data_IF_228084520089
#
_entry.id   IF_228084520089
#
_cell.length_a   1.000
_cell.length_b   1.000
_cell.length_c   1.000
_cell.angle_alpha   90.00
_cell.angle_beta   90.00
_cell.angle_gamma   90.00
#
_symmetry.space_group_name_H-M   'P 1'
#
loop_
_entity.id
_entity.type
_entity.pdbx_description
1 polymer ?
#
# COMPACT_ATOMS: atom_id res chain seq x y z
N UNK A 1 -1.39 -19.53 -4.09
CA UNK A 1 -3.18 -19.02 -3.26
C UNK A 1 -3.46 -17.60 -3.23
N UNK A 2 -4.12 -17.40 -2.39
CA UNK A 2 -4.10 -16.07 -1.86
C UNK A 2 -3.28 -15.51 -0.79
N UNK A 3 -2.82 -14.59 -0.83
CA UNK A 3 -1.59 -14.16 0.38
C UNK A 3 -1.34 -12.88 0.08
N UNK A 4 -0.74 -12.10 1.12
CA UNK A 4 0.41 -10.87 1.04
C UNK A 4 0.94 -11.49 0.73
N UNK A 5 1.78 -9.96 -0.76
CA UNK A 5 2.57 -9.97 -1.62
C UNK A 5 4.02 -9.64 -0.33
N UNK A 6 4.87 -9.71 -1.56
CA UNK A 6 6.06 -9.52 -0.68
C UNK A 6 6.66 -8.23 -0.81
N UNK A 7 6.31 -6.83 -1.22
CA UNK A 7 5.93 -5.45 -1.42
C UNK A 7 5.81 -5.40 0.28
N UNK A 8 4.47 -5.93 0.59
CA UNK A 8 3.85 -5.62 2.00
C UNK A 8 4.60 -6.10 2.99
N UNK A 9 6.01 -6.65 2.64
CA UNK A 9 7.03 -7.27 3.90
C UNK A 9 7.69 -5.62 4.66
N UNK A 10 7.17 -4.47 3.64
CA UNK A 10 8.08 -3.68 4.35
C UNK A 10 6.83 -2.51 4.29
N UNK A 11 6.03 -2.13 3.07
CA UNK A 11 4.95 -1.81 3.29
C UNK A 11 4.12 -1.92 5.01
N UNK A 12 3.95 -2.61 5.36
CA UNK A 12 3.27 -3.17 6.27
C UNK A 12 3.61 -2.54 7.85
N UNK A 13 4.98 -1.78 7.64
CA UNK A 13 5.79 -1.13 8.52
C UNK A 13 4.46 0.23 9.10
N UNK A 14 4.19 1.06 8.25
CA UNK A 14 3.46 1.92 7.81
C UNK A 14 1.89 1.54 8.07
N UNK A 15 1.24 0.43 7.86
CA UNK A 15 0.27 0.16 7.79
C UNK A 15 -0.34 -0.20 9.67
N UNK A 16 -0.31 0.73 10.31
CA UNK A 16 -0.39 0.14 11.98
C UNK A 16 -1.35 0.95 12.29
N UNK A 17 -1.95 2.04 12.21
CA UNK A 17 -3.42 2.90 11.96
C UNK A 17 -4.47 1.79 12.23
N UNK A 18 -5.40 1.61 13.06
CA UNK A 18 -6.53 0.88 13.26
C UNK A 18 -7.41 1.28 12.20
N UNK A 19 -7.64 2.24 11.28
CA UNK A 19 -8.70 2.45 10.36
C UNK A 19 -7.76 3.20 8.86
N UNK A 20 -6.80 4.09 9.34
CA UNK A 20 -6.51 4.83 8.17
C UNK A 20 -4.81 4.35 7.74
N UNK A 21 -3.95 4.93 7.49
CA UNK A 21 -2.76 4.65 7.10
C UNK A 21 -2.45 3.79 6.27
N UNK A 22 -1.14 3.07 5.45
CA UNK A 22 -0.88 1.98 4.75
C UNK A 22 -1.64 2.21 3.45
N UNK A 23 -1.83 3.12 2.64
CA UNK A 23 -3.04 3.61 1.44
C UNK A 23 -2.56 4.01 0.87
N UNK A 24 -1.19 4.30 0.26
CA UNK A 24 -0.33 5.18 -0.65
C UNK A 24 -0.12 4.31 -1.34
N UNK A 25 0.32 2.92 -1.44
CA UNK A 25 0.40 1.87 -2.45
C UNK A 25 -0.02 0.74 -2.49
N UNK A 26 -0.10 0.32 -0.94
CA UNK A 26 -0.94 -0.76 -0.31
C UNK A 26 -1.86 -1.60 -0.16
N UNK A 27 -2.42 -1.95 -1.91
CA UNK A 27 -4.09 -1.84 -1.96
C UNK A 27 -4.28 -3.59 -2.23
N UNK A 28 -5.45 -4.08 -1.76
CA UNK A 28 -5.77 -5.38 -2.08
C UNK A 28 -5.57 -5.14 -3.72
N UNK A 29 -5.60 -6.68 -4.23
CA UNK A 29 -5.31 -6.72 -6.06
C UNK A 29 -4.97 -5.92 -6.19
N UNK A 30 -3.81 -5.63 -6.60
CA UNK A 30 -3.14 -4.38 -7.09
C UNK A 30 -1.11 -5.08 -7.26
N UNK A 31 -1.49 -5.67 -7.94
CA UNK A 31 0.15 -6.63 -8.27
C UNK A 31 0.38 -7.30 -6.87
N UNK A 32 1.37 -7.25 -6.52
CA UNK A 32 2.05 -7.63 -4.89
C UNK A 32 2.07 -6.68 -4.02
N UNK A 33 1.13 -6.19 -3.93
CA UNK A 33 1.73 -4.51 -3.25
C UNK A 33 1.05 -4.98 -1.87
N UNK A 34 -0.02 -5.16 -1.67
CA UNK A 34 -1.32 -6.31 -0.17
C UNK A 34 -1.46 -7.25 -0.63
N UNK A 35 -2.80 -7.78 -0.31
CA UNK A 35 -3.41 -9.31 -0.53
C UNK A 35 -3.83 -9.21 -1.85
N UNK A 36 -3.51 -10.60 -2.28
CA UNK A 36 -3.74 -10.75 -4.02
C UNK A 36 -3.79 -12.03 -3.90
N UNK A 37 -4.19 -12.60 -5.53
CA UNK A 37 -4.51 -13.98 -5.81
C UNK A 37 -3.34 -14.43 -6.63
N UNK A 38 -3.12 -15.92 -6.48
CA UNK A 38 -2.04 -16.62 -7.62
C UNK A 38 -0.66 -16.35 -7.06
N UNK A 39 -0.52 -16.15 -6.01
CA UNK A 39 0.62 -15.88 -5.10
C UNK A 39 1.44 -17.12 -5.29
N UNK A 40 2.83 -17.71 -5.21
CA UNK A 40 3.45 -18.62 -4.58
C UNK A 40 4.79 -18.23 -3.87
N UNK A 41 4.85 -18.47 -2.80
CA UNK A 41 5.88 -17.60 -1.95
C UNK A 41 6.86 -18.49 -1.59
N UNK A 42 8.56 -18.24 -1.78
CA UNK A 42 9.21 -18.84 -0.50
C UNK A 42 9.71 -17.82 0.57
N UNK A 43 9.80 -18.21 1.79
CA UNK A 43 10.60 -17.88 2.68
C UNK A 43 11.48 -18.04 3.53
N UNK A 44 12.87 -17.36 3.82
CA UNK A 44 13.26 -17.79 4.70
C UNK A 44 13.97 -17.06 5.82
N UNK A 45 13.85 -16.82 7.07
CA UNK A 45 14.16 -16.53 7.95
C UNK A 45 15.84 -16.74 8.51
N UNK A 46 16.62 -15.52 9.00
CA UNK A 46 18.01 -15.60 9.14
C UNK A 46 18.81 -16.14 8.25
N UNK A 47 18.20 -16.16 6.98
CA UNK A 47 19.00 -16.56 5.78
C UNK A 47 19.77 -17.74 6.23
N UNK A 48 18.30 -18.69 6.17
CA UNK A 48 18.78 -19.84 6.34
C UNK A 48 19.18 -20.22 7.83
N UNK A 49 19.39 -19.42 8.84
CA UNK A 49 19.69 -19.79 9.58
C UNK A 49 21.37 -19.48 10.08
N UNK A 50 21.59 -18.62 8.99
CA UNK A 50 23.35 -18.40 9.01
C UNK A 50 23.42 -16.95 9.50
N UNK A 51 22.67 -15.85 8.90
CA UNK A 51 22.59 -14.97 9.44
C UNK A 51 20.98 -14.26 10.34
N UNK A 52 21.76 -13.93 11.56
CA UNK A 52 20.11 -13.59 12.70
C UNK A 52 19.29 -12.49 12.29
N UNK A 53 18.17 -12.60 12.03
CA UNK A 53 17.53 -11.32 11.79
C UNK A 53 17.73 -10.72 10.02
N UNK A 54 18.31 -11.50 9.43
CA UNK A 54 18.16 -11.44 8.07
C UNK A 54 16.93 -11.84 7.37
N UNK A 55 15.82 -11.76 7.21
CA UNK A 55 15.02 -12.52 6.25
C UNK A 55 14.91 -11.81 4.43
N UNK A 56 14.79 -13.14 3.79
CA UNK A 56 13.92 -12.35 2.52
C UNK A 56 12.70 -13.60 1.59
N UNK A 57 12.17 -13.14 1.01
CA UNK A 57 11.13 -13.91 0.37
C UNK A 57 11.47 -13.53 -1.32
N UNK A 58 10.95 -14.81 -1.83
CA UNK A 58 10.50 -14.85 -3.47
C UNK A 58 9.18 -14.52 -3.51
N UNK A 59 8.72 -14.45 -4.42
CA UNK A 59 7.35 -14.60 -4.99
C UNK A 59 6.94 -14.48 -6.13
N UNK A 60 6.39 -15.38 -6.74
CA UNK A 60 5.74 -15.63 -8.15
C UNK A 60 4.46 -15.39 -7.92
N UNK A 61 3.46 -14.55 -9.00
CA UNK A 61 2.20 -14.51 -9.24
C UNK A 61 1.33 -14.49 -10.50
N UNK A 62 0.71 -15.38 -10.75
CA UNK A 62 0.17 -15.87 -11.92
C UNK A 62 -0.82 -14.76 -12.38
N UNK A 63 -1.49 -14.62 -13.22
CA UNK A 63 -2.26 -13.80 -13.70
C UNK A 63 -3.48 -13.89 -13.31
N UNK A 64 -3.99 -12.66 -13.61
CA UNK A 64 -5.17 -12.61 -12.74
C UNK A 64 -6.80 -11.52 -13.85
N UNK A 65 -7.06 -12.10 -15.07
CA UNK A 65 -7.64 -10.94 -15.94
C UNK A 65 -8.91 -10.81 -15.41
N UNK A 66 -9.97 -10.32 -16.44
CA UNK A 66 -11.00 -9.88 -16.52
C UNK A 66 -12.05 -11.24 -16.90
N UNK A 67 -11.69 -11.96 -17.76
CA UNK A 67 -12.53 -13.13 -18.10
C UNK A 67 -12.78 -13.75 -17.39
N UNK A 68 -13.47 -14.97 -16.90
CA UNK A 68 -14.31 -16.36 -16.90
C UNK A 68 -13.44 -17.52 -17.19
N UNK A 69 -11.95 -17.93 -16.88
CA UNK A 69 -11.15 -19.03 -17.69
C UNK A 69 -10.54 -19.34 -16.54
N UNK A 70 -9.52 -20.29 -16.99
CA UNK A 70 -8.95 -20.81 -15.91
C UNK A 70 -7.81 -20.42 -15.24
N UNK A 71 -7.49 -19.19 -15.54
CA UNK A 71 -6.56 -18.34 -14.86
C UNK A 71 -7.05 -16.81 -15.02
N UNK A 72 -8.25 -16.55 -15.55
CA UNK A 72 -8.94 -15.43 -14.89
C UNK A 72 -10.12 -15.16 -13.82
N UNK A 73 -10.32 -14.59 -13.08
CA UNK A 73 -10.85 -14.09 -11.81
C UNK A 73 -12.04 -13.97 -12.10
N UNK A 74 -12.06 -12.91 -13.23
CA UNK A 74 -13.39 -12.09 -13.35
C UNK A 74 -12.82 -10.63 -12.86
N UNK A 75 -11.38 -10.09 -12.48
CA UNK A 75 -11.28 -8.73 -11.92
C UNK A 75 -11.91 -7.71 -12.67
N UNK A 76 -11.98 -6.68 -12.24
CA UNK A 76 -12.02 -5.36 -12.61
C UNK A 76 -10.63 -4.87 -13.42
N UNK A 77 -10.85 -4.20 -14.00
CA UNK A 77 -9.05 -3.38 -14.66
C UNK A 77 -8.14 -3.33 -13.85
N UNK A 78 -8.88 -2.12 -12.87
CA UNK A 78 -7.98 -1.38 -11.39
C UNK A 78 -7.27 -2.93 -10.71
N UNK A 79 -7.79 -3.93 -10.49
CA UNK A 79 -7.39 -5.21 -9.84
C UNK A 79 -6.81 -6.34 -10.80
N UNK A 80 -6.56 -6.14 -11.88
CA UNK A 80 -6.12 -6.97 -13.11
C UNK A 80 -4.63 -7.00 -12.87
N UNK A 81 -3.85 -8.32 -13.04
CA UNK A 81 -2.41 -8.32 -13.29
C UNK A 81 -2.03 -9.74 -14.33
N UNK A 82 -0.87 -9.36 -14.87
CA UNK A 82 0.01 -10.45 -15.64
C UNK A 82 0.55 -11.23 -14.41
N UNK A 83 1.44 -11.96 -15.36
CA UNK A 83 2.69 -13.12 -14.49
C UNK A 83 3.65 -11.86 -14.01
N UNK A 84 3.93 -11.91 -13.14
CA UNK A 84 5.07 -11.55 -12.00
C UNK A 84 5.67 -12.13 -11.23
N UNK A 85 6.69 -11.13 -10.84
CA UNK A 85 8.24 -11.68 -9.67
C UNK A 85 8.30 -10.42 -8.87
N UNK A 86 8.32 -11.02 -7.89
CA UNK A 86 9.37 -9.96 -6.87
C UNK A 86 10.09 -10.55 -5.52
N UNK A 87 10.71 -10.13 -4.56
CA UNK A 87 11.33 -10.30 -3.69
C UNK A 87 11.43 -8.92 -2.62
N UNK A 88 11.70 -9.85 -1.01
CA UNK A 88 11.91 -8.38 0.11
C UNK A 88 12.75 -9.34 0.30
N UNK A 89 13.43 -8.31 1.23
CA UNK A 89 15.14 -8.47 1.70
C UNK A 89 14.51 -7.38 3.29
N UNK A 90 14.43 -7.90 4.84
CA UNK A 90 14.54 -7.47 5.97
C UNK A 90 15.89 -8.00 6.46
N UNK A 91 16.07 -6.60 7.51
CA UNK A 91 17.13 -6.91 8.44
C UNK A 91 16.80 -6.56 9.57
N UNK A 92 16.70 -6.61 10.51
CA UNK A 92 16.68 -6.47 12.14
C UNK A 92 18.32 -6.45 12.58
N UNK A 93 18.60 -5.14 12.92
CA UNK A 93 19.89 -4.43 13.29
C UNK A 93 20.24 -4.38 14.11
N UNK A 94 18.86 -5.09 15.38
CA UNK A 94 19.03 -5.00 16.93
C UNK A 94 18.56 -3.59 17.60
N UNK A 95 18.90 -3.39 18.58
CA UNK A 95 18.16 -2.51 19.75
C UNK A 95 16.77 -1.54 19.08
N UNK A 96 16.01 -2.42 18.34
CA UNK A 96 14.46 -2.33 17.93
C UNK A 96 14.77 -1.93 16.69
N UNK A 97 16.03 -1.28 15.73
CA UNK A 97 15.88 -1.15 14.68
C UNK A 97 15.96 -1.98 13.67
N UNK A 98 15.53 -1.58 12.25
CA UNK A 98 15.04 -2.61 11.26
C UNK A 98 15.26 -1.53 9.95
N UNK A 99 15.76 -2.36 8.95
CA UNK A 99 15.82 -1.88 7.60
C UNK A 99 15.22 -3.41 6.78
N UNK A 100 14.66 -2.38 5.48
CA UNK A 100 13.53 -3.33 4.33
C UNK A 100 13.83 -2.99 3.31
N UNK A 101 13.99 -3.63 2.09
CA UNK A 101 13.79 -3.55 0.69
C UNK A 101 12.48 -4.46 -0.19
N UNK A 102 12.05 -4.05 -0.96
CA UNK A 102 11.30 -5.07 -1.44
C UNK A 102 11.27 -4.25 -3.24
N UNK A 103 10.92 -5.44 -4.05
CA UNK A 103 11.22 -4.76 -5.66
C UNK A 103 10.20 -6.22 -6.22
N UNK A 104 8.99 -5.62 -6.23
CA UNK A 104 8.57 -6.43 -7.92
C UNK A 104 7.85 -5.77 -9.45
N UNK A 105 8.19 -7.09 -10.27
CA UNK A 105 8.07 -6.80 -11.83
C UNK A 105 6.27 -7.54 -11.91
N UNK A 106 5.73 -7.12 -12.21
CA UNK A 106 4.52 -7.76 -13.34
C UNK A 106 3.71 -7.17 -14.47
N UNK A 107 3.29 -7.75 -15.59
CA UNK A 107 3.18 -7.55 -16.51
C UNK A 107 1.78 -7.09 -16.41
N UNK A 108 1.34 -6.31 -17.00
CA UNK A 108 -0.10 -5.24 -17.42
C UNK A 108 -0.82 -6.67 -18.14
N UNK A 109 -2.01 -6.75 -18.09
CA UNK A 109 -2.95 -6.88 -18.88
C UNK A 109 -3.23 -6.12 -20.71
N UNK A 110 -3.88 -6.81 -21.24
CA UNK A 110 -4.59 -5.67 -22.45
C UNK A 110 -5.25 -4.79 -22.16
N UNK A 111 -6.55 -5.27 -21.18
CA UNK A 111 -7.45 -4.44 -20.74
C UNK A 111 -6.80 -3.01 -20.00
N UNK A 112 -5.63 -3.13 -19.25
CA UNK A 112 -4.05 -2.47 -18.54
C UNK A 112 -4.09 -1.18 -20.01
N UNK A 113 -3.84 -1.69 -20.49
CA UNK A 113 -3.34 -1.11 -21.85
C UNK A 113 -4.61 -0.14 -22.58
N UNK A 114 -5.73 -0.06 -22.60
CA UNK A 114 -6.65 0.24 -23.43
C UNK A 114 -6.85 1.87 -23.58
N UNK A 115 -8.14 2.01 -24.62
CA UNK A 115 -7.41 3.38 -25.08
C UNK A 115 -8.02 4.65 -23.91
N UNK A 116 -8.82 3.99 -23.15
CA UNK A 116 -9.57 4.92 -21.68
C UNK A 116 -8.58 4.77 -20.60
N UNK A 117 -7.60 4.17 -20.43
CA UNK A 117 -6.99 3.62 -19.55
C UNK A 117 -5.85 4.40 -19.35
N UNK A 118 -5.21 5.38 -18.01
CA UNK A 118 -4.36 6.15 -18.02
C UNK A 118 -2.94 5.10 -17.71
N UNK A 119 -1.57 5.03 -18.07
CA UNK A 119 -0.53 4.57 -17.78
C UNK A 119 -0.39 3.36 -19.05
N UNK A 120 0.75 4.06 -19.67
CA UNK A 120 1.32 2.98 -20.50
C UNK A 120 2.42 2.19 -20.24
N UNK A 121 2.45 0.76 -20.76
CA UNK A 121 3.73 -0.04 -20.75
C UNK A 121 3.14 -1.26 -20.75
N UNK A 122 4.05 -2.62 -20.64
CA UNK A 122 3.88 -3.69 -21.07
C UNK A 122 4.15 -4.16 -19.16
N UNK A 123 4.85 -3.51 -18.36
CA UNK A 123 5.05 -3.79 -16.72
C UNK A 123 4.23 -2.53 -15.76
N UNK A 124 4.04 -3.27 -14.76
CA UNK A 124 3.90 -2.34 -13.34
C UNK A 124 4.98 -2.92 -12.55
N UNK A 125 5.69 -1.89 -12.13
CA UNK A 125 7.18 -2.22 -11.52
C UNK A 125 7.32 -1.21 -10.08
N UNK A 126 7.16 -1.99 -8.74
CA UNK A 126 7.38 -1.52 -7.46
C UNK A 126 8.78 -1.74 -7.32
N UNK A 127 9.38 -0.55 -6.86
CA UNK A 127 10.87 -0.04 -5.69
C UNK A 127 10.55 0.32 -4.10
N UNK A 128 10.60 -0.37 -3.63
CA UNK A 128 10.18 0.20 -1.76
C UNK A 128 11.42 -0.20 -0.72
N UNK A 129 11.60 0.98 -0.23
CA UNK A 129 12.60 0.53 0.38
C UNK A 129 11.85 1.23 2.25
N UNK A 130 12.72 0.88 3.22
CA UNK A 130 11.47 1.31 4.70
C UNK A 130 12.89 0.83 6.25
N UNK A 131 12.60 2.33 6.83
CA UNK A 131 13.36 1.69 8.15
C UNK A 131 12.13 1.98 9.09
N UNK A 132 12.37 1.32 10.41
CA UNK A 132 11.39 0.79 11.59
C UNK A 132 12.62 1.01 12.61
N UNK A 133 12.07 1.59 14.25
CA UNK A 133 12.38 1.59 15.11
C UNK A 133 10.88 0.95 15.85
N UNK A 134 10.97 -0.31 16.99
CA UNK A 134 10.57 -0.63 17.61
C UNK A 134 10.94 -0.95 19.19
N UNK A 135 11.12 -0.27 19.88
CA UNK A 135 11.57 -0.28 21.03
C UNK A 135 10.89 0.99 22.43
N UNK A 136 11.34 0.75 23.39
CA UNK A 136 10.91 1.53 23.93
C UNK A 136 9.80 2.07 24.88
N UNK A 137 8.56 1.01 24.24
CA UNK A 137 7.14 1.94 23.88
C UNK A 137 6.87 2.26 22.81
N UNK A 138 8.44 2.89 22.11
CA UNK A 138 7.91 4.01 20.97
C UNK A 138 8.10 3.19 19.47
N UNK A 139 7.05 3.15 18.56
CA UNK A 139 7.27 2.96 17.54
C UNK A 139 7.23 3.75 16.01
N UNK A 140 8.25 4.06 15.30
CA UNK A 140 8.73 4.64 14.36
C UNK A 140 8.84 4.15 13.18
N UNK A 141 8.19 4.14 11.72
CA UNK A 141 8.61 3.86 10.53
C UNK A 141 8.83 4.90 9.70
N UNK A 142 9.47 4.87 8.54
CA UNK A 142 8.67 5.72 7.52
C UNK A 142 9.42 4.38 6.10
N UNK A 143 8.44 4.77 5.17
CA UNK A 143 9.22 4.00 3.79
C UNK A 143 8.57 5.23 2.66
N UNK A 144 9.32 4.63 1.58
CA UNK A 144 9.48 5.29 0.10
C UNK A 144 9.67 4.01 -0.85
N UNK A 145 8.33 4.71 -1.71
CA UNK A 145 8.20 3.86 -3.00
C UNK A 145 7.99 4.17 -4.21
N UNK A 146 8.98 4.24 -5.03
CA UNK A 146 8.66 4.51 -6.71
C UNK A 146 8.23 3.49 -7.11
N UNK A 147 7.01 4.03 -7.95
CA UNK A 147 6.49 3.12 -9.17
C UNK A 147 6.53 3.25 -10.55
N UNK A 148 6.33 2.42 -11.79
CA UNK A 148 6.09 2.45 -13.00
C UNK A 148 4.77 1.58 -13.09
N UNK A 149 3.93 2.54 -13.79
CA UNK A 149 2.47 1.81 -14.13
C UNK A 149 1.73 0.88 -12.97
N UNK A 150 2.27 0.84 -11.57
CA UNK A 150 1.43 0.34 -10.53
C UNK A 150 0.66 0.79 -9.15
N UNK A 151 0.86 2.31 -9.23
CA UNK A 151 0.15 2.83 -8.70
C UNK A 151 -1.28 3.59 -9.45
N UNK A 152 -1.74 2.97 -8.67
CA UNK A 152 -3.70 3.35 -9.46
C UNK A 152 -3.99 4.41 -8.87
N UNK A 153 -5.19 4.95 -9.53
CA UNK A 153 -6.09 5.91 -8.91
C UNK A 153 -7.36 6.18 -10.33
N UNK A 154 -8.02 6.60 -9.58
CA UNK A 154 -9.65 6.81 -10.32
C UNK A 154 -10.30 5.55 -9.89
N UNK A 155 -11.88 6.31 -10.79
CA UNK A 155 -12.62 5.16 -10.74
C UNK A 155 -13.26 5.33 -12.19
N UNK A 156 -13.88 4.24 -12.73
CA UNK A 156 -14.23 4.44 -14.15
C UNK A 156 -15.52 4.96 -13.73
N UNK A 157 -16.75 4.78 -13.03
CA UNK A 157 -18.03 5.17 -12.87
C UNK A 157 -18.07 6.84 -11.92
N UNK A 158 -16.43 7.17 -11.41
CA UNK A 158 -16.88 8.69 -10.68
C UNK A 158 -16.70 9.90 -11.25
N UNK A 159 -16.27 9.42 -12.77
CA UNK A 159 -16.29 10.34 -13.49
C UNK A 159 -17.30 10.88 -14.58
N UNK A 160 -17.90 9.89 -15.01
CA UNK A 160 -18.93 10.11 -15.72
C UNK A 160 -18.41 9.52 -16.97
N UNK A 161 -18.66 10.21 -17.95
CA UNK A 161 -17.91 10.14 -19.14
C UNK A 161 -16.47 10.75 -19.54
N UNK A 162 -16.56 11.79 -18.58
CA UNK A 162 -15.01 12.03 -18.87
C UNK A 162 -14.19 11.77 -17.62
N UNK A 163 -14.62 10.76 -16.64
CA UNK A 163 -13.55 9.77 -16.10
C UNK A 163 -11.86 9.45 -15.95
N UNK A 164 -11.55 9.93 -15.24
CA UNK A 164 -9.96 9.56 -15.31
C UNK A 164 -9.49 8.81 -14.26
N UNK A 165 -9.15 7.66 -15.21
CA UNK A 165 -8.55 6.62 -13.96
C UNK A 165 -7.33 5.38 -14.86
N UNK A 166 -6.55 4.72 -13.86
CA UNK A 166 -5.60 3.73 -14.75
C UNK A 166 -4.72 4.28 -13.92
N UNK A 167 -3.42 3.91 -13.94
CA UNK A 167 -1.73 3.76 -13.90
C UNK A 167 -1.58 5.09 -13.71
N UNK A 168 -0.69 5.31 -12.85
CA UNK A 168 0.63 6.97 -13.06
C UNK A 168 1.44 6.13 -13.99
N UNK A 169 2.05 6.92 -14.71
CA UNK A 169 3.29 6.41 -15.17
C UNK A 169 4.32 5.93 -14.89
N UNK A 170 4.38 7.19 -13.66
CA UNK A 170 5.57 6.98 -12.53
C UNK A 170 5.01 7.51 -11.39
N UNK A 171 4.77 7.13 -10.40
CA UNK A 171 4.69 7.66 -9.00
C UNK A 171 5.84 7.66 -7.96
N UNK A 172 5.73 8.45 -7.13
CA UNK A 172 6.30 7.86 -5.48
C UNK A 172 5.49 8.35 -4.57
N UNK A 173 5.89 7.05 -3.66
CA UNK A 173 4.64 7.28 -2.46
C UNK A 173 5.88 7.35 -0.99
N UNK A 174 5.28 8.28 -0.39
CA UNK A 174 5.75 8.38 1.18
C UNK A 174 5.11 8.48 2.33
N UNK A 175 5.35 7.78 3.28
CA UNK A 175 4.49 7.42 4.53
C UNK A 175 5.58 7.57 5.43
N UNK A 176 5.17 8.05 6.50
CA UNK A 176 6.21 8.22 7.89
C UNK A 176 4.84 7.99 9.55
N UNK A 177 4.99 7.13 10.02
CA UNK A 177 3.98 6.57 11.33
C UNK A 177 5.17 7.26 12.23
N UNK A 178 4.40 7.54 13.68
CA UNK A 178 5.01 7.52 14.95
C UNK A 178 3.58 7.06 15.80
N UNK A 179 3.72 6.07 16.78
CA UNK A 179 3.16 6.15 17.70
C UNK A 179 3.66 5.49 19.40
N UNK A 180 3.11 5.72 20.18
CA UNK A 180 3.56 6.02 21.55
C UNK A 180 2.61 5.21 22.50
N UNK A 181 3.04 4.16 23.47
CA UNK A 181 2.25 2.89 24.32
C UNK A 181 2.48 3.51 25.64
N UNK A 182 1.46 4.51 26.47
CA UNK A 182 1.50 4.63 27.58
C UNK A 182 1.19 3.48 28.11
N UNK A 183 1.71 3.24 29.43
CA UNK A 183 1.73 1.90 30.60
C UNK A 183 0.16 1.89 31.01
N UNK A 184 -0.84 2.86 30.93
CA UNK A 184 -2.23 2.99 31.41
C UNK A 184 -3.12 2.76 29.98
N UNK A 185 -2.51 2.29 28.84
CA UNK A 185 -3.46 1.41 28.12
C UNK A 185 -3.48 2.41 26.72
N UNK A 186 -3.33 3.98 26.81
CA UNK A 186 -3.29 4.66 25.74
C UNK A 186 -2.41 4.29 24.79
N UNK A 187 -2.74 4.92 23.47
CA UNK A 187 -1.67 4.64 22.46
C UNK A 187 -1.74 5.76 21.30
N UNK A 188 -1.71 6.80 21.68
CA UNK A 188 -1.79 8.01 20.44
C UNK A 188 -0.88 8.00 19.09
N UNK A 189 -0.90 8.13 18.26
CA UNK A 189 -0.51 7.73 16.59
C UNK A 189 -0.79 9.47 16.28
N UNK A 190 0.58 9.21 15.03
CA UNK A 190 0.15 10.20 13.98
C UNK A 190 0.89 9.89 12.82
N UNK A 191 0.66 9.96 11.81
CA UNK A 191 1.23 9.86 9.89
C UNK A 191 0.80 11.00 8.95
N UNK A 192 2.04 10.98 8.51
CA UNK A 192 1.74 11.70 7.14
C UNK A 192 1.96 10.80 5.81
N UNK A 193 1.12 10.76 4.98
CA UNK A 193 0.76 9.94 3.76
C UNK A 193 0.95 10.79 2.67
N UNK A 194 1.84 10.37 1.51
CA UNK A 194 1.80 10.96 0.31
C UNK A 194 1.68 9.98 -1.00
N UNK A 195 1.20 10.09 -1.80
CA UNK A 195 1.38 9.55 -3.08
C UNK A 195 0.89 10.64 -4.21
N UNK A 196 2.18 10.58 -5.10
CA UNK A 196 2.47 11.38 -6.13
C UNK A 196 2.15 10.94 -7.38
N UNK A 197 1.33 10.83 -8.51
CA UNK A 197 1.89 10.51 -9.61
C UNK A 197 2.80 11.30 -10.67
N UNK A 198 3.28 10.94 -11.18
CA UNK A 198 4.36 11.78 -11.96
C UNK A 198 3.75 11.80 -13.50
N UNK A 199 3.36 12.92 -14.30
CA UNK A 199 3.47 13.00 -15.84
C UNK A 199 2.21 12.28 -16.26
N UNK A 200 1.38 12.20 -16.02
CA UNK A 200 -0.02 12.08 -15.56
C UNK A 200 -1.18 12.50 -17.36
N UNK A 201 -1.05 11.55 -18.12
CA UNK A 201 -0.84 11.92 -19.62
C UNK A 201 -2.26 12.84 -19.62
N UNK A 202 -2.05 14.29 -20.34
CA UNK A 202 -2.50 15.37 -20.21
C UNK A 202 -2.80 16.02 -18.79
N UNK A 203 -2.57 15.96 -17.40
CA UNK A 203 -2.97 16.26 -16.58
C UNK A 203 -1.84 16.69 -15.17
N UNK A 204 -0.38 16.57 -16.09
CA UNK A 204 1.01 16.81 -15.15
C UNK A 204 0.91 15.79 -14.31
N UNK A 205 1.58 16.52 -12.96
CA UNK A 205 1.91 16.04 -11.99
C UNK A 205 0.69 16.32 -10.65
N UNK A 206 0.17 14.85 -10.16
CA UNK A 206 -0.85 15.16 -9.18
C UNK A 206 -0.89 14.09 -7.96
N UNK A 207 -0.96 14.60 -7.23
CA UNK A 207 -1.07 13.97 -5.70
C UNK A 207 -2.63 13.63 -5.61
N UNK A 208 -2.50 12.05 -5.67
CA UNK A 208 -3.59 10.66 -5.83
C UNK A 208 -3.65 10.64 -4.08
N UNK A 209 -3.34 10.93 -3.15
CA UNK A 209 -3.35 10.54 -2.19
C UNK A 209 -2.84 11.80 -1.15
N UNK A 210 -3.00 12.69 -0.17
CA UNK A 210 -1.87 13.06 0.84
C UNK A 210 -3.06 13.25 1.86
N UNK A 211 -2.25 13.28 2.96
CA UNK A 211 -3.14 13.63 4.54
C UNK A 211 -2.23 13.44 5.56
N UNK A 212 -2.54 13.96 6.44
CA UNK A 212 -2.14 13.38 8.44
C UNK A 212 -3.30 12.82 8.77
N UNK A 213 -2.44 11.94 9.71
CA UNK A 213 -3.43 10.90 10.29
C UNK A 213 -3.18 11.31 11.63
N UNK A 214 -4.32 11.64 12.55
CA UNK A 214 -3.84 11.06 14.37
C UNK A 214 -5.11 10.92 14.68
N UNK A 215 -4.10 9.31 15.28
CA UNK A 215 -5.09 8.49 16.14
C UNK A 215 -4.79 8.60 17.64
N UNK A 216 -5.96 8.06 18.42
CA UNK A 216 -5.51 6.85 19.54
C UNK A 216 -6.08 6.03 19.75
N UNK A 217 -5.64 4.84 20.42
CA UNK A 217 -6.44 3.92 20.63
C UNK A 217 -6.23 3.97 22.23
N UNK A 218 -7.12 3.14 22.66
CA UNK A 218 -7.05 2.37 24.24
C UNK A 218 -7.51 1.32 24.79
N UNK A 219 -6.34 1.00 24.98
CA UNK A 219 -6.37 -0.68 25.25
C UNK A 219 -7.23 -0.94 26.64
N UNK A 220 -8.27 -1.60 26.86
CA UNK A 220 -9.11 -1.56 28.59
C UNK A 220 -8.41 -2.76 29.27
N UNK A 221 -8.12 -3.95 27.58
CA UNK A 221 -7.70 -5.04 28.12
C UNK A 221 -7.25 -5.63 27.20
N UNK A 222 -6.03 -6.96 27.42
CA UNK A 222 -5.35 -8.00 25.84
C UNK A 222 -6.38 -7.97 24.54
N UNK A 223 -8.22 -7.96 25.74
CA UNK A 223 -8.77 -8.73 24.54
C UNK A 223 -10.14 -7.72 24.05
N UNK A 224 -9.77 -5.88 24.65
CA UNK A 224 -10.75 -4.92 24.27
C UNK A 224 -10.21 -3.91 23.91
N UNK A 225 -9.89 -3.22 22.49
CA UNK A 225 -9.57 -1.74 22.77
C UNK A 225 -10.92 -1.14 22.21
N UNK A 226 -10.70 0.38 22.05
CA UNK A 226 -11.61 1.28 21.60
C UNK A 226 -10.26 2.21 20.90
N UNK A 227 -11.01 2.84 19.55
CA UNK A 227 -9.99 4.17 18.89
C UNK A 227 -10.91 5.44 18.50
N UNK A 228 -10.32 6.25 18.57
CA UNK A 228 -10.55 7.51 17.15
C UNK A 228 -9.39 7.50 16.12
N UNK A 229 -9.86 8.11 14.93
CA UNK A 229 -9.00 7.95 13.82
C UNK A 229 -9.68 9.34 13.42
N UNK A 230 -8.30 10.23 12.82
CA UNK A 230 -8.53 11.37 12.09
C UNK A 230 -7.76 11.59 10.94
N UNK A 231 -8.25 11.25 9.91
CA UNK A 231 -7.93 11.80 8.16
C UNK A 231 -8.33 12.96 8.15
N UNK A 232 -7.04 14.15 8.26
CA UNK A 232 -6.86 15.50 7.48
C UNK A 232 -6.83 15.47 6.49
N UNK A 233 -7.10 15.42 5.37
CA UNK A 233 -6.94 15.65 4.20
C UNK A 233 -6.09 16.44 3.42
N UNK A 234 -5.01 16.58 2.42
CA UNK A 234 -4.25 17.64 2.64
C UNK A 234 -4.57 17.78 0.99
N UNK A 235 -5.27 16.92 0.09
CA UNK A 235 -5.66 17.40 -1.23
C UNK A 235 -6.57 18.38 -1.33
N UNK A 236 -6.16 19.40 -3.04
CA UNK A 236 -6.52 20.34 -3.01
C UNK A 236 -8.34 19.62 -3.95
N UNK A 237 -9.14 20.30 -3.78
CA UNK A 237 -10.33 20.16 -4.78
C UNK A 237 -9.83 20.98 -6.10
N UNK A 238 -10.01 20.05 -7.68
CA UNK A 238 -9.49 20.30 -8.77
C UNK A 238 -10.25 19.28 -10.00
N UNK A 239 -10.20 20.10 -10.98
CA UNK A 239 -10.46 19.34 -12.41
C UNK A 239 -10.39 17.98 -12.19
N UNK A 240 -8.96 17.38 -11.81
CA UNK A 240 -8.18 15.57 -12.38
C UNK A 240 -9.15 15.04 -10.76
N UNK A 241 -9.01 15.98 -9.43
CA UNK A 241 -10.04 15.11 -8.27
C UNK A 241 -11.44 14.57 -8.41
N UNK A 242 -12.18 15.49 -9.37
CA UNK A 242 -13.02 15.70 -9.87
C UNK A 242 -13.97 14.90 -10.65
N UNK A 243 -12.70 14.33 -11.70
CA UNK A 243 -12.99 13.51 -12.80
C UNK A 243 -12.36 11.64 -12.40
N UNK A 244 -11.24 12.14 -11.33
CA UNK A 244 -10.88 10.25 -10.67
C UNK A 244 -11.99 9.96 -9.91
N UNK A 245 -12.61 10.96 -9.09
CA UNK A 245 -13.45 10.73 -8.27
C UNK A 245 -12.79 10.73 -6.62
N UNK A 246 -11.60 10.97 -6.78
CA UNK A 246 -10.63 10.79 -5.45
C UNK A 246 -11.50 12.50 -4.42
N UNK A 247 -11.62 11.68 -3.12
CA UNK A 247 -12.28 12.67 -2.27
C UNK A 247 -11.09 13.27 -1.71
N UNK A 248 -11.43 14.46 -1.47
CA UNK A 248 -10.55 15.35 -0.52
C UNK A 248 -11.16 15.74 0.63
N UNK A 249 -12.58 14.94 1.34
CA UNK A 249 -13.20 15.34 2.79
C UNK A 249 -11.86 14.95 3.85
N UNK A 250 -11.96 15.35 4.93
CA UNK A 250 -11.70 14.84 5.95
C UNK A 250 -12.31 13.76 6.80
N UNK A 251 -12.33 12.77 7.46
CA UNK A 251 -12.71 11.69 7.97
C UNK A 251 -12.44 11.47 8.86
N UNK A 252 -13.43 11.33 9.88
CA UNK A 252 -13.39 10.61 11.44
C UNK A 252 -13.66 9.04 11.86
N UNK A 253 -13.06 8.34 12.43
CA UNK A 253 -13.66 6.69 12.32
C UNK A 253 -13.38 6.74 13.54
N UNK A 254 -14.75 6.19 14.44
CA UNK A 254 -14.68 5.38 16.22
C UNK A 254 -14.92 4.20 15.64
N UNK A 255 -14.25 3.43 16.63
CA UNK A 255 -14.56 1.89 16.49
C UNK A 255 -13.80 0.99 18.08
N UNK A 256 -14.78 -0.05 18.15
CA UNK A 256 -14.52 -0.88 19.15
C UNK A 256 -14.04 -2.06 18.88
N UNK A 257 -12.86 -2.57 19.10
CA UNK A 257 -12.76 -4.13 18.99
C UNK A 257 -12.73 -4.77 20.33
N UNK A 258 -12.96 -5.95 19.54
CA UNK A 258 -12.60 -7.06 20.44
C UNK A 258 -12.25 -8.11 20.15
N UNK A 259 -11.24 -8.93 20.89
CA UNK A 259 -10.34 -10.12 20.08
C UNK A 259 -10.69 -11.55 21.51
N UNK A 260 -11.15 -12.66 20.55
CA UNK A 260 -11.54 -14.05 21.99
C UNK A 260 -10.80 -15.10 21.65
#
# INVERSE_FOLDING_TARGET
>A
GRNYGVLYDVEAWTDVFPEFGGDGLARTDNFMTKRTSGVATYRSTDFFGLVDGLNFALQYQGKNGSVSGENDTGRSLLKQNGDGFGGSLTYDLGEGFSVGAAAASSKRTADQNGPRVYGRGDHAEVYSGGLKYDANNLYLAAQYTQTYNATRFGDSQSGGTNAVYGFANKAQNFEVVAQYQFDFGLRPSVAYLQSKGKDIEGNGDQDLLKYVDVGATYYFNKNMSTYVDYKINLLDENAFTDRAGISTDDIVALGLVYQF
#
